data_IF_810039473669
#
_entry.id   IF_810039473669
#
_cell.length_a   1.000
_cell.length_b   1.000
_cell.length_c   1.000
_cell.angle_alpha   90.00
_cell.angle_beta   90.00
_cell.angle_gamma   90.00
#
_symmetry.space_group_name_H-M   'P 1'
#
loop_
_entity.id
_entity.type
_entity.pdbx_description
1 polymer ?
#
# COMPACT_ATOMS: atom_id res chain seq x y z
N UNK A 1 -1.37 19.18 -4.46
CA UNK A 1 -1.51 19.03 -2.92
C UNK A 1 -1.14 17.54 -3.85
N UNK A 2 0.13 16.89 -3.17
CA UNK A 2 0.77 15.20 -3.83
C UNK A 2 0.29 14.28 -2.40
N UNK A 3 -0.77 13.88 -2.76
CA UNK A 3 -0.97 12.93 -1.86
C UNK A 3 -0.53 11.59 -1.54
N UNK A 4 -0.32 10.67 -0.30
CA UNK A 4 -0.09 9.54 -0.82
C UNK A 4 -1.08 8.66 -0.32
N UNK A 5 -0.36 7.72 -0.16
CA UNK A 5 -1.59 6.29 -0.16
C UNK A 5 -1.34 6.10 1.44
N UNK A 6 -2.63 5.80 2.19
CA UNK A 6 -2.61 5.31 3.55
C UNK A 6 -1.91 4.43 3.53
N UNK A 7 -0.60 4.19 4.61
CA UNK A 7 0.00 3.63 5.17
C UNK A 7 -0.64 2.75 6.47
N UNK A 8 -1.10 3.40 7.34
CA UNK A 8 -1.29 2.73 8.97
C UNK A 8 -2.02 1.59 8.67
N UNK A 9 -1.26 0.60 9.38
CA UNK A 9 -2.73 -0.37 9.39
C UNK A 9 -2.11 -1.57 8.05
N UNK A 10 -1.20 -1.04 7.21
CA UNK A 10 -0.42 -2.10 6.26
C UNK A 10 0.39 -3.20 7.07
N UNK A 11 0.39 -4.72 6.37
CA UNK A 11 1.09 -5.53 7.07
C UNK A 11 2.55 -5.04 7.03
N UNK A 12 3.37 -5.37 7.65
CA UNK A 12 4.54 -5.33 7.47
C UNK A 12 5.18 -5.68 6.17
N UNK A 13 5.48 -7.20 6.12
CA UNK A 13 5.63 -7.80 4.63
C UNK A 13 5.17 -7.19 3.61
N UNK A 14 4.55 -6.18 3.04
CA UNK A 14 3.87 -5.60 1.80
C UNK A 14 4.62 -4.55 1.81
N UNK A 15 4.87 -3.32 2.97
CA UNK A 15 5.52 -2.37 3.25
C UNK A 15 6.95 -2.67 2.83
N UNK A 16 7.60 -3.78 3.95
CA UNK A 16 9.01 -4.11 3.66
C UNK A 16 8.90 -4.93 1.62
N UNK A 17 8.18 -4.99 1.47
CA UNK A 17 8.56 -5.20 0.05
C UNK A 17 7.98 -3.84 -1.19
N UNK A 18 7.45 -3.08 -0.60
CA UNK A 18 7.15 -2.04 -1.98
C UNK A 18 8.68 -1.22 -1.58
N UNK A 19 9.51 -0.85 -0.11
CA UNK A 19 10.71 -0.14 -0.20
C UNK A 19 11.85 -1.06 -1.10
N UNK A 20 11.48 -2.62 -0.43
CA UNK A 20 12.45 -2.72 -1.13
C UNK A 20 12.97 -2.68 -3.11
N UNK A 21 11.23 -2.70 -3.21
CA UNK A 21 10.83 -2.50 -4.73
C UNK A 21 11.33 -0.79 -5.31
N UNK A 22 11.17 0.18 -4.28
CA UNK A 22 11.33 1.34 -4.53
C UNK A 22 12.60 1.61 -4.62
N UNK A 23 13.50 0.89 -3.61
CA UNK A 23 15.26 1.24 -3.18
C UNK A 23 15.99 0.64 -4.80
N UNK A 24 15.37 -0.55 -5.12
CA UNK A 24 15.96 -1.20 -6.65
C UNK A 24 15.69 -0.58 -7.77
N UNK A 25 14.89 0.39 -7.66
CA UNK A 25 14.38 1.21 -8.76
C UNK A 25 13.34 0.62 -9.93
N UNK A 26 12.92 -0.70 -8.97
CA UNK A 26 11.49 -1.09 -9.53
C UNK A 26 10.15 -0.41 -9.55
N UNK A 27 10.36 0.60 -8.72
CA UNK A 27 8.99 1.45 -8.38
C UNK A 27 9.73 3.26 -7.99
N UNK A 28 9.10 3.98 -9.44
CA UNK A 28 9.68 5.14 -8.72
C UNK A 28 11.21 5.73 -9.44
N UNK A 29 11.46 4.67 -10.25
CA UNK A 29 12.79 5.24 -10.86
C UNK A 29 12.55 6.34 -11.96
N UNK A 30 11.47 6.67 -12.60
CA UNK A 30 10.59 7.45 -13.45
C UNK A 30 10.77 8.84 -12.65
N UNK A 31 11.64 10.08 -12.88
CA UNK A 31 11.38 11.41 -12.55
C UNK A 31 9.99 12.06 -12.73
N UNK A 32 9.46 11.85 -14.02
CA UNK A 32 8.44 12.12 -14.26
C UNK A 32 7.02 11.58 -13.46
N UNK A 33 7.08 10.38 -13.37
CA UNK A 33 6.55 10.36 -11.97
C UNK A 33 6.88 11.14 -10.61
N UNK A 34 6.55 11.94 -10.46
CA UNK A 34 7.18 12.33 -9.77
C UNK A 34 6.69 12.05 -7.87
N UNK A 35 5.32 11.52 -8.05
CA UNK A 35 4.86 10.65 -6.97
C UNK A 35 5.86 9.46 -6.36
N UNK A 36 5.63 9.31 -7.68
CA UNK A 36 6.93 7.40 -7.10
C UNK A 36 8.00 8.09 -7.03
N UNK A 37 8.65 8.77 -7.47
CA UNK A 37 9.81 9.29 -7.61
C UNK A 37 10.48 9.94 -6.68
N UNK A 38 9.72 10.61 -5.74
CA UNK A 38 10.17 10.82 -4.02
C UNK A 38 10.05 9.65 -3.08
N UNK A 39 9.25 8.75 -3.60
CA UNK A 39 9.57 7.86 -2.37
C UNK A 39 11.20 6.83 -2.77
N UNK A 40 11.25 7.08 -3.94
CA UNK A 40 12.58 6.09 -4.73
C UNK A 40 14.37 7.15 -4.19
N UNK A 41 13.98 8.72 -4.61
CA UNK A 41 14.88 9.41 -3.82
C UNK A 41 15.09 8.99 -2.31
N UNK A 42 13.91 8.47 -1.39
CA UNK A 42 14.35 9.04 -0.02
C UNK A 42 14.68 7.59 0.48
N UNK A 43 13.88 6.40 -0.50
CA UNK A 43 14.47 5.01 0.26
C UNK A 43 15.81 5.22 -0.07
N UNK A 44 16.16 5.48 -1.73
CA UNK A 44 17.82 5.56 -2.11
C UNK A 44 18.91 5.52 -0.99
N UNK A 45 18.49 6.70 0.44
CA UNK A 45 19.24 7.07 0.82
C UNK A 45 19.45 6.60 2.27
N UNK A 46 19.09 5.43 2.48
CA UNK A 46 18.75 4.46 3.73
C UNK A 46 18.97 2.82 3.39
N UNK A 47 20.66 2.64 3.56
CA UNK A 47 20.99 1.14 3.50
C UNK A 47 20.37 0.13 5.05
N UNK A 48 19.97 0.77 6.04
CA UNK A 48 19.75 -0.26 7.02
C UNK A 48 18.58 -0.83 7.13
N UNK A 49 19.00 -1.71 7.46
CA UNK A 49 17.85 -3.20 6.99
C UNK A 49 16.59 -2.94 8.31
N UNK A 50 17.44 -2.87 9.65
CA UNK A 50 16.90 -2.48 11.17
C UNK A 50 15.93 -1.60 10.75
N UNK A 51 16.38 -0.57 10.23
CA UNK A 51 15.01 1.07 10.26
C UNK A 51 14.21 0.20 9.65
N UNK A 52 14.15 -0.24 8.28
CA UNK A 52 13.08 -0.69 7.65
C UNK A 52 12.09 -1.71 8.30
N UNK A 53 12.55 -2.50 8.88
CA UNK A 53 11.81 -3.46 9.76
C UNK A 53 10.90 -2.66 10.84
N UNK A 54 11.54 -1.93 11.54
CA UNK A 54 10.95 -1.64 12.82
C UNK A 54 9.82 -0.53 11.79
N UNK A 55 10.04 0.44 10.85
CA UNK A 55 9.33 1.19 10.24
C UNK A 55 8.25 0.23 9.91
N UNK A 56 8.33 -1.04 9.32
CA UNK A 56 7.13 -1.66 8.82
C UNK A 56 6.68 -1.95 10.07
N UNK A 57 6.68 -2.64 11.05
CA UNK A 57 6.35 -2.84 11.92
C UNK A 57 5.37 -2.02 12.83
N UNK A 58 6.12 -0.78 12.78
CA UNK A 58 5.68 0.48 13.50
C UNK A 58 4.32 1.09 12.56
N UNK A 59 4.05 0.78 11.07
CA UNK A 59 3.04 1.07 10.25
C UNK A 59 2.30 0.04 10.36
N UNK A 60 2.40 -1.40 10.53
CA UNK A 60 1.54 -2.43 11.03
C UNK A 60 0.53 -1.89 11.99
N UNK A 61 1.15 -1.99 13.05
CA UNK A 61 0.42 -1.37 14.78
C UNK A 61 -0.27 -0.13 14.74
N UNK A 62 -0.15 0.60 13.80
CA UNK A 62 -1.01 1.40 13.43
C UNK A 62 -2.70 1.30 13.04
N UNK A 63 -3.44 1.87 14.24
CA UNK A 63 -4.89 1.52 13.69
C UNK A 63 -5.24 2.25 12.33
N UNK A 64 -5.93 1.15 10.73
CA UNK A 64 -5.95 1.70 9.89
C UNK A 64 -7.14 3.47 9.98
N UNK A 65 -6.56 4.30 9.89
CA UNK A 65 -7.57 5.75 9.54
C UNK A 65 -8.82 5.43 9.13
N UNK A 66 -9.92 5.43 9.67
CA UNK A 66 -11.08 6.12 8.92
C UNK A 66 -11.07 7.12 7.76
N UNK A 67 -11.26 6.66 6.19
CA UNK A 67 -11.10 7.96 5.53
C UNK A 67 -12.36 8.63 4.80
N UNK A 68 -12.71 9.66 4.83
CA UNK A 68 -13.69 10.75 4.32
C UNK A 68 -14.12 9.69 3.05
N UNK A 69 -14.99 9.01 2.44
CA UNK A 69 -15.68 8.40 1.36
C UNK A 69 -16.38 9.55 0.59
N UNK A 70 -15.49 10.06 -0.67
CA UNK A 70 -15.67 11.45 -1.05
C UNK A 70 -16.21 10.44 -2.13
N UNK A 71 -15.89 9.63 -2.75
CA UNK A 71 -16.49 9.26 -4.30
C UNK A 71 -17.89 8.34 -4.12
N UNK A 72 -18.68 9.09 -4.66
CA UNK A 72 -20.04 8.31 -4.77
C UNK A 72 -20.40 7.44 -6.45
N UNK A 73 -20.51 5.91 -5.50
CA UNK A 73 -20.88 4.98 -6.27
C UNK A 73 -21.68 3.94 -5.79
N UNK A 74 -22.18 2.95 -6.23
CA UNK A 74 -22.84 1.81 -5.54
C UNK A 74 -22.46 0.99 -5.20
N UNK A 75 -22.28 0.50 -3.92
CA UNK A 75 -21.59 -0.21 -3.58
C UNK A 75 -22.05 -1.82 -3.64
N UNK A 76 -23.22 -2.22 -3.79
CA UNK A 76 -24.04 -3.05 -3.84
C UNK A 76 -22.86 -3.86 -5.31
N UNK A 77 -23.03 -2.60 -6.44
CA UNK A 77 -22.42 -3.08 -7.92
C UNK A 77 -21.01 -3.54 -7.51
N UNK A 78 -20.29 -2.45 -6.54
CA UNK A 78 -18.96 -2.81 -6.50
C UNK A 78 -18.79 -3.85 -5.60
N UNK A 79 -19.25 -4.74 -4.92
CA UNK A 79 -18.94 -5.87 -4.62
C UNK A 79 -18.99 -7.34 -5.26
N UNK A 80 -20.00 -7.14 -6.28
CA UNK A 80 -20.46 -8.01 -7.23
C UNK A 80 -19.37 -7.88 -8.26
N UNK A 81 -18.72 -6.53 -8.79
CA UNK A 81 -17.53 -6.39 -9.21
C UNK A 81 -16.23 -6.86 -8.73
N UNK A 82 -16.18 -6.82 -7.39
CA UNK A 82 -14.78 -7.24 -6.45
C UNK A 82 -14.77 -8.67 -6.37
N UNK A 83 -15.73 -9.84 -6.82
CA UNK A 83 -15.65 -11.25 -6.62
C UNK A 83 -14.38 -11.20 -7.69
N UNK A 84 -14.29 -11.01 -8.65
CA UNK A 84 -13.15 -11.25 -9.24
C UNK A 84 -11.54 -11.11 -8.90
N UNK A 85 -11.68 -9.72 -7.82
CA UNK A 85 -10.32 -9.41 -6.89
C UNK A 85 -10.02 -10.26 -5.65
N UNK A 86 -11.31 -10.97 -5.30
CA UNK A 86 -11.30 -12.13 -3.93
C UNK A 86 -10.62 -13.06 -4.07
N UNK A 87 -10.28 -13.51 -5.41
CA UNK A 87 -9.30 -14.55 -5.89
C UNK A 87 -8.12 -14.40 -5.19
N UNK A 88 -7.63 -13.52 -5.12
CA UNK A 88 -6.38 -12.53 -4.41
C UNK A 88 -6.02 -12.31 -3.47
N UNK A 89 -7.00 -11.21 -3.24
CA UNK A 89 -6.78 -10.12 -2.29
C UNK A 89 -7.99 -10.63 -1.16
N UNK A 90 -8.31 -11.89 -0.56
CA UNK A 90 -9.89 -12.34 0.23
C UNK A 90 -10.85 -12.04 -0.58
N UNK A 91 -12.26 -12.47 0.41
CA UNK A 91 -13.48 -12.35 0.06
C UNK A 91 -13.56 -10.79 0.87
N UNK A 92 -13.39 -10.33 1.77
CA UNK A 92 -13.09 -9.03 2.39
C UNK A 92 -11.93 -8.11 1.96
N UNK A 93 -11.35 -8.61 0.79
CA UNK A 93 -10.01 -7.38 0.41
C UNK A 93 -9.13 -7.63 1.67
N UNK A 94 -8.99 -8.34 2.62
CA UNK A 94 -7.90 -8.56 3.70
C UNK A 94 -6.70 -8.91 3.21
N UNK A 95 -6.11 -8.88 2.22
CA UNK A 95 -5.36 -9.43 1.37
C UNK A 95 -4.83 -10.74 1.94
N UNK A 96 -4.11 -11.41 0.87
CA UNK A 96 -3.12 -12.97 1.10
C UNK A 96 -1.50 -13.35 0.92
N UNK A 97 -1.23 -12.76 2.05
CA UNK A 97 0.73 -12.72 2.11
C UNK A 97 1.13 -14.23 1.15
N UNK A 98 0.51 -15.04 1.09
CA UNK A 98 1.03 -16.27 0.54
C UNK A 98 0.62 -16.06 -1.03
N UNK A 99 0.06 -15.25 -1.55
CA UNK A 99 0.02 -15.21 -2.92
C UNK A 99 0.92 -13.83 -2.98
N UNK A 100 1.63 -12.67 -2.19
CA UNK A 100 1.69 -11.76 -2.13
C UNK A 100 0.60 -10.62 -2.31
N UNK A 101 -0.50 -10.92 -2.17
CA UNK A 101 -1.56 -9.91 -2.79
C UNK A 101 -1.95 -9.08 -1.36
N UNK A 102 -1.63 -7.48 -1.75
CA UNK A 102 -1.92 -6.77 0.34
C UNK A 102 -3.35 -6.65 0.06
N UNK A 103 -3.74 -5.92 1.44
CA UNK A 103 -5.33 -5.95 2.19
C UNK A 103 -5.47 -4.43 1.04
N UNK A 104 -6.42 -4.68 0.38
CA UNK A 104 -7.33 -3.49 -0.48
C UNK A 104 -8.13 -2.63 0.25
N UNK A 105 -8.82 -3.47 1.35
CA UNK A 105 -9.89 -2.83 2.55
C UNK A 105 -9.30 -1.52 3.09
N UNK A 106 -7.60 -1.22 3.39
CA UNK A 106 -7.40 -0.11 4.19
C UNK A 106 -7.06 1.41 3.15
N UNK A 107 -7.36 1.09 2.09
CA UNK A 107 -7.03 1.95 1.03
C UNK A 107 -8.30 3.05 1.03
N UNK A 108 -7.52 4.41 1.24
CA UNK A 108 -8.82 5.72 0.23
C UNK A 108 -9.43 5.34 -0.81
N UNK A 109 -10.32 6.26 -1.26
CA UNK A 109 -11.10 6.26 -2.34
C UNK A 109 -10.80 6.90 -3.57
N UNK A 110 -9.63 7.29 -3.51
CA UNK A 110 -8.65 8.35 -4.30
C UNK A 110 -7.03 8.36 -3.90
#
# INVERSE_FOLDING_TARGET
>A
MQRGPILDGLPSWYVMHQLSKFKQGIRGAKEQNKSEFLMHSVVKQYDNPIVWKELAAHIESLPAPGHLKLIRGNPERGKVLFAVCSSCHGAQGQGNQSLKAPPLNVQEDW
#
